data_IF_287597577722
#
_entry.id   IF_287597577722
#
_cell.length_a   1.000
_cell.length_b   1.000
_cell.length_c   1.000
_cell.angle_alpha   90.00
_cell.angle_beta   90.00
_cell.angle_gamma   90.00
#
_symmetry.space_group_name_H-M   'P 1'
#
loop_
_entity.id
_entity.type
_entity.pdbx_description
1 polymer ?
#
# COMPACT_ATOMS: atom_id res chain seq x y z
N UNK A 1 -21.41 6.84 11.17
CA UNK A 1 -19.93 7.56 11.15
C UNK A 1 -19.24 7.18 9.22
N UNK A 2 -19.61 7.97 8.64
CA UNK A 2 -18.93 7.62 6.77
C UNK A 2 -17.95 8.21 6.93
N UNK A 3 -16.94 7.24 6.37
CA UNK A 3 -15.94 7.76 5.74
C UNK A 3 -15.47 8.05 4.42
N UNK A 4 -15.22 9.73 4.67
CA UNK A 4 -15.22 10.05 3.27
C UNK A 4 -14.78 9.67 1.85
N UNK A 5 -15.93 9.26 1.25
CA UNK A 5 -15.20 9.11 -0.21
C UNK A 5 -14.52 10.34 -0.35
N UNK A 6 -13.04 9.96 -0.63
CA UNK A 6 -12.04 11.43 -1.18
C UNK A 6 -11.10 10.70 -1.83
N UNK A 7 -11.03 11.14 -3.94
CA UNK A 7 -10.00 11.30 -4.64
C UNK A 7 -9.65 10.13 -4.78
N UNK A 8 -9.65 9.68 -6.14
CA UNK A 8 -8.63 8.63 -6.42
C UNK A 8 -7.51 8.93 -7.01
N UNK A 9 -6.24 8.81 -6.86
CA UNK A 9 -5.18 9.51 -7.22
C UNK A 9 -5.01 9.73 -8.68
N UNK A 10 -4.56 10.37 -9.43
CA UNK A 10 -3.73 10.45 -10.40
C UNK A 10 -2.32 10.51 -9.71
N UNK A 11 -1.86 9.29 -9.87
CA UNK A 11 -0.46 8.94 -9.56
C UNK A 11 0.35 9.75 -10.56
N UNK A 12 1.12 10.59 -10.43
CA UNK A 12 2.51 11.56 -10.89
C UNK A 12 3.44 10.02 -10.60
N UNK A 13 4.02 10.02 -11.57
CA UNK A 13 5.58 8.96 -11.75
C UNK A 13 6.74 9.85 -10.85
N UNK A 14 6.44 9.25 -10.17
CA UNK A 14 7.57 10.20 -9.09
C UNK A 14 8.82 9.17 -8.75
N UNK A 15 9.91 8.95 -9.06
CA UNK A 15 10.71 7.68 -9.17
C UNK A 15 11.08 7.11 -8.42
N UNK A 16 11.18 6.30 -8.83
CA UNK A 16 11.23 5.19 -7.42
C UNK A 16 12.99 5.10 -6.82
N UNK A 17 13.77 6.15 -6.75
CA UNK A 17 14.83 6.11 -6.00
C UNK A 17 15.07 6.01 -4.61
N UNK A 18 14.43 5.14 -4.03
CA UNK A 18 14.38 4.71 -2.79
C UNK A 18 13.78 3.61 -1.89
N UNK A 19 13.28 3.39 -2.42
CA UNK A 19 12.11 2.02 -1.92
C UNK A 19 12.90 1.07 -2.68
N UNK A 20 12.78 0.16 -1.83
CA UNK A 20 13.07 -1.26 -2.32
C UNK A 20 11.90 -2.08 -3.00
N UNK A 21 12.40 -2.89 -4.28
CA UNK A 21 11.58 -3.36 -5.16
C UNK A 21 10.47 -4.19 -4.72
N UNK A 22 10.37 -4.99 -3.66
CA UNK A 22 9.81 -5.04 -2.54
C UNK A 22 8.37 -4.33 -2.03
N UNK A 23 9.45 -3.45 -1.89
CA UNK A 23 8.15 -2.54 -0.89
C UNK A 23 7.22 -1.43 -1.89
N UNK A 24 8.01 -1.55 -2.95
CA UNK A 24 7.10 -0.77 -4.44
C UNK A 24 5.68 -1.41 -4.93
N UNK A 25 5.90 -2.89 -4.51
CA UNK A 25 4.97 -3.94 -5.03
C UNK A 25 3.59 -4.01 -3.90
N UNK A 26 4.54 -4.19 -2.79
CA UNK A 26 3.43 -4.00 -2.00
C UNK A 26 2.46 -3.10 -1.97
N UNK A 27 3.03 -1.89 -1.85
CA UNK A 27 2.60 -0.18 -2.27
C UNK A 27 1.30 -0.48 -3.70
N UNK A 28 1.89 -1.37 -4.58
CA UNK A 28 0.90 -1.65 -5.45
C UNK A 28 -0.01 -2.35 -5.14
N UNK A 29 0.29 -3.56 -5.05
CA UNK A 29 -0.22 -4.32 -4.49
C UNK A 29 -2.03 -3.90 -2.90
N UNK A 30 -1.39 -2.97 -2.79
CA UNK A 30 -2.40 -1.91 -1.95
C UNK A 30 -3.14 -1.24 -2.72
N UNK A 31 -2.30 -0.14 -3.71
CA UNK A 31 -3.48 0.38 -4.52
C UNK A 31 -4.42 -0.66 -5.29
N UNK A 32 -3.98 -1.41 -5.80
CA UNK A 32 -4.84 -2.23 -6.19
C UNK A 32 -5.85 -2.99 -5.77
N UNK A 33 -5.88 -3.34 -4.71
CA UNK A 33 -6.94 -3.90 -3.81
C UNK A 33 -7.54 -2.82 -3.29
N UNK A 34 -7.33 -1.21 -2.99
CA UNK A 34 -8.17 -0.30 -2.59
C UNK A 34 -8.81 0.04 -3.81
N UNK A 35 -8.79 0.32 -5.25
CA UNK A 35 -9.23 0.58 -6.30
C UNK A 35 -10.32 -0.73 -6.28
N UNK A 36 -10.04 -1.88 -5.93
CA UNK A 36 -10.68 -2.91 -6.43
C UNK A 36 -12.39 -3.35 -5.46
N UNK A 37 -11.86 -2.89 -3.67
CA UNK A 37 -12.54 -3.22 -2.93
C UNK A 37 -13.13 -1.74 -2.24
N UNK A 38 -12.40 -0.58 -2.81
CA UNK A 38 -12.88 0.58 -1.95
C UNK A 38 -12.18 0.39 -0.01
N UNK A 39 -11.25 -0.28 0.40
CA UNK A 39 -11.17 -0.75 1.44
C UNK A 39 -9.98 -1.20 1.38
N UNK A 40 -9.34 -0.45 2.65
CA UNK A 40 -7.78 -0.65 3.33
C UNK A 40 -7.81 -1.76 4.03
N UNK A 41 -9.19 -2.53 4.76
CA UNK A 41 -8.91 -3.49 5.86
C UNK A 41 -8.66 -4.89 4.94
N UNK A 42 -7.44 -5.05 4.55
CA UNK A 42 -6.80 -6.40 4.22
C UNK A 42 -6.95 -7.21 4.60
N UNK A 43 -7.37 -8.46 5.10
CA UNK A 43 -7.97 -9.95 5.53
C UNK A 43 -6.26 -10.15 5.51
N UNK A 44 -5.83 -10.61 6.74
CA UNK A 44 -4.44 -11.67 7.19
C UNK A 44 -3.91 -12.60 5.76
N UNK A 45 -4.72 -13.51 5.33
CA UNK A 45 -4.48 -14.32 4.65
C UNK A 45 -4.71 -13.68 3.22
N UNK A 46 -5.00 -12.58 3.04
CA UNK A 46 -5.54 -12.02 1.55
C UNK A 46 -3.74 -12.13 0.76
N UNK A 47 -4.07 -12.61 -0.54
CA UNK A 47 -2.66 -12.40 -1.24
C UNK A 47 -3.73 -11.73 -2.89
N UNK A 48 -2.52 -10.78 -3.28
CA UNK A 48 -2.87 -10.00 -4.35
C UNK A 48 -1.94 -10.16 -5.55
N UNK A 49 -2.52 -11.14 -6.57
CA UNK A 49 -1.61 -10.63 -7.97
C UNK A 49 -1.87 -9.45 -8.44
N UNK A 50 -0.40 -9.25 -8.59
CA UNK A 50 -0.09 -7.69 -9.48
C UNK A 50 -0.15 -8.37 -10.92
N UNK A 51 -0.52 -7.29 -11.91
CA UNK A 51 0.13 -7.72 -13.13
C UNK A 51 1.14 -8.13 -14.12
N UNK A 52 2.48 -8.24 -13.09
CA UNK A 52 3.22 -8.54 -13.35
C UNK A 52 3.65 -9.79 -13.06
N UNK A 53 2.41 -10.71 -12.64
CA UNK A 53 2.94 -11.96 -12.26
C UNK A 53 3.00 -12.32 -10.71
N UNK A 54 3.48 -11.29 -9.89
CA UNK A 54 4.03 -11.50 -8.79
C UNK A 54 2.93 -11.63 -7.62
N UNK A 55 2.69 -12.45 -6.78
CA UNK A 55 1.89 -12.39 -6.07
C UNK A 55 2.46 -12.30 -4.23
N UNK A 56 1.88 -10.99 -3.80
CA UNK A 56 1.85 -10.69 -2.87
C UNK A 56 1.30 -11.18 -1.59
N UNK A 57 1.32 -11.63 -0.27
CA UNK A 57 0.84 -11.61 0.93
C UNK A 57 0.55 -10.52 1.15
N UNK A 58 -0.85 -9.71 0.73
CA UNK A 58 -0.98 -8.18 1.38
C UNK A 58 -1.17 -8.32 2.67
N UNK A 59 -2.12 -8.84 2.81
CA UNK A 59 -2.38 -8.84 4.83
C UNK A 59 -1.40 -8.69 5.40
N UNK A 60 -0.33 -9.76 5.54
CA UNK A 60 1.05 -9.91 5.62
C UNK A 60 2.07 -8.92 5.77
N UNK A 61 2.12 -8.88 4.67
CA UNK A 61 2.98 -7.70 4.06
C UNK A 61 2.38 -6.05 4.88
N UNK A 62 1.10 -5.55 4.74
CA UNK A 62 0.77 -5.02 5.23
C UNK A 62 1.07 -4.91 6.89
N UNK A 63 0.78 -5.83 7.57
CA UNK A 63 0.98 -5.96 8.92
C UNK A 63 2.42 -5.91 9.83
N UNK A 64 3.74 -6.14 8.48
CA UNK A 64 5.05 -6.29 9.02
C UNK A 64 5.54 -5.18 8.51
N UNK A 65 4.68 -4.27 7.36
CA UNK A 65 5.15 -2.74 7.27
C UNK A 65 4.69 -1.98 8.60
N UNK A 66 3.23 -2.68 9.07
CA UNK A 66 3.02 -1.72 10.32
C UNK A 66 3.78 -1.79 11.62
N UNK A 67 4.32 -3.33 11.57
CA UNK A 67 5.09 -3.78 13.10
C UNK A 67 6.50 -2.79 12.96
N UNK A 68 6.72 -2.57 11.51
CA UNK A 68 8.53 -1.40 11.21
C UNK A 68 7.98 -0.43 11.00
N UNK A 69 7.11 0.11 11.14
CA UNK A 69 6.32 1.45 11.13
C UNK A 69 7.55 2.30 11.54
N UNK A 70 8.34 2.56 12.45
CA UNK A 70 9.45 3.38 12.92
C UNK A 70 10.91 2.92 12.21
N UNK A 71 11.02 1.73 11.03
CA UNK A 71 12.15 1.57 10.44
C UNK A 71 12.12 2.05 9.22
N UNK A 72 10.64 2.70 8.69
CA UNK A 72 9.96 3.30 7.42
C UNK A 72 11.64 4.56 6.89
N UNK A 73 11.68 4.56 5.70
CA UNK A 73 12.40 5.79 5.21
C UNK A 73 11.38 6.94 5.39
N UNK A 74 11.77 7.86 5.15
CA UNK A 74 10.79 9.09 4.86
C UNK A 74 9.59 8.97 3.61
N UNK A 75 10.73 8.24 2.46
CA UNK A 75 9.65 7.94 1.14
C UNK A 75 9.22 7.14 1.13
N UNK A 76 8.90 5.74 1.95
CA UNK A 76 8.12 4.98 2.30
C UNK A 76 7.03 5.42 3.10
N UNK A 77 7.13 5.92 3.98
CA UNK A 77 6.20 6.81 4.58
C UNK A 77 5.15 7.53 3.83
N UNK A 78 5.92 8.66 2.98
CA UNK A 78 5.08 9.22 2.18
C UNK A 78 3.87 8.57 0.97
N UNK A 79 5.05 7.35 0.69
CA UNK A 79 4.11 6.46 -0.43
C UNK A 79 3.00 5.89 0.44
N UNK A 80 2.76 5.16 1.57
CA UNK A 80 1.77 4.69 2.05
C UNK A 80 0.56 5.91 2.46
N UNK A 81 1.40 6.91 3.09
CA UNK A 81 -0.09 8.30 2.94
C UNK A 81 -0.57 8.70 1.58
N UNK A 82 0.09 8.43 0.59
CA UNK A 82 -0.48 8.76 -0.75
C UNK A 82 -1.80 7.85 -1.44
N UNK A 83 -1.43 6.55 -0.55
CA UNK A 83 -2.60 6.00 -0.62
C UNK A 83 -3.44 5.82 0.72
N UNK A 84 -3.42 6.34 1.45
CA UNK A 84 -4.13 6.79 2.49
C UNK A 84 -4.29 6.19 3.58
N UNK A 85 -3.33 5.83 3.83
CA UNK A 85 -2.83 4.76 4.91
C UNK A 85 -2.13 6.05 5.96
N UNK A 86 -3.81 6.30 6.84
CA UNK A 86 -3.10 6.52 7.60
C UNK A 86 -3.21 6.21 9.18
N UNK A 87 -1.93 6.43 9.96
CA UNK A 87 -1.67 5.85 11.00
C UNK A 87 -1.80 6.39 12.74
N UNK A 88 -3.46 6.72 12.79
CA UNK A 88 -3.83 6.88 14.10
C UNK A 88 -3.22 5.77 15.37
#
# INVERSE_FOLDING_TARGET
>A
MRWARRSGPAATSCSSHGLSAAFARGVAALAQYLAREGTLSVPRAHAEQLPDGTTIKLGTWLMNTKNRRDKLTGPQRAALAEIGVEWV
#
